data_IF_090893891382
#
_entry.id   IF_090893891382
#
_cell.length_a   1.000
_cell.length_b   1.000
_cell.length_c   1.000
_cell.angle_alpha   90.00
_cell.angle_beta   90.00
_cell.angle_gamma   90.00
#
_symmetry.space_group_name_H-M   'P 1'
#
loop_
_entity.id
_entity.type
_entity.pdbx_description
1 polymer ?
#
# COMPACT_ATOMS: atom_id res chain seq x y z
N UNK A 1 22.99 7.33 -18.13
CA UNK A 1 22.15 6.22 -17.91
C UNK A 1 22.36 5.49 -16.61
N UNK A 2 21.60 5.26 -15.50
CA UNK A 2 21.92 5.23 -14.44
C UNK A 2 21.97 3.45 -14.39
N UNK A 3 22.43 2.94 -13.15
CA UNK A 3 22.64 1.15 -13.05
C UNK A 3 20.96 0.57 -13.30
N UNK A 4 20.15 1.15 -13.02
CA UNK A 4 18.64 0.61 -12.66
C UNK A 4 18.20 0.87 -14.00
N UNK A 5 18.40 1.72 -14.97
CA UNK A 5 17.99 1.87 -16.32
C UNK A 5 18.62 1.18 -17.44
N UNK A 6 19.96 0.63 -16.84
CA UNK A 6 20.65 -0.40 -17.78
C UNK A 6 20.14 -1.97 -17.32
N UNK A 7 19.81 -2.09 -16.05
CA UNK A 7 18.96 -3.13 -15.74
C UNK A 7 17.64 -3.79 -16.55
N UNK A 8 17.24 -2.51 -16.36
CA UNK A 8 15.46 -2.40 -17.26
C UNK A 8 15.71 -2.45 -18.71
N UNK A 9 16.50 -2.04 -19.42
CA UNK A 9 16.59 -2.00 -20.65
C UNK A 9 17.15 -3.55 -21.31
N UNK A 10 18.06 -4.36 -20.33
CA UNK A 10 18.47 -5.65 -20.57
C UNK A 10 17.67 -6.64 -20.01
N UNK A 11 16.68 -7.69 -21.12
CA UNK A 11 15.98 -8.19 -20.45
C UNK A 11 16.32 -9.83 -19.69
N UNK A 12 17.89 -9.85 -20.18
CA UNK A 12 18.72 -11.02 -19.88
C UNK A 12 19.44 -11.00 -18.30
N UNK A 13 19.59 -9.50 -18.45
CA UNK A 13 19.99 -8.93 -17.50
C UNK A 13 18.88 -8.52 -16.39
N UNK A 14 18.03 -8.61 -16.42
CA UNK A 14 17.07 -8.51 -15.81
C UNK A 14 16.52 -9.46 -14.70
N UNK A 15 16.31 -10.80 -15.67
CA UNK A 15 16.20 -12.00 -15.56
C UNK A 15 17.29 -12.37 -14.36
N UNK A 16 18.59 -12.03 -14.57
CA UNK A 16 19.76 -12.66 -13.83
C UNK A 16 19.52 -11.64 -12.71
N UNK A 17 18.87 -10.99 -12.46
CA UNK A 17 19.17 -10.10 -11.04
C UNK A 17 18.01 -10.28 -10.76
N UNK A 18 17.03 -10.81 -11.08
CA UNK A 18 15.82 -10.66 -10.35
C UNK A 18 15.49 -12.51 -9.48
N UNK A 19 16.43 -12.87 -10.36
CA UNK A 19 16.79 -14.39 -9.97
C UNK A 19 17.44 -14.33 -8.71
N UNK A 20 18.94 -14.04 -8.69
CA UNK A 20 19.70 -13.35 -7.78
C UNK A 20 19.18 -13.00 -6.22
N UNK A 21 17.94 -12.04 -6.33
CA UNK A 21 17.80 -11.66 -5.54
C UNK A 21 16.47 -12.16 -4.93
N UNK A 22 15.61 -12.86 -5.56
CA UNK A 22 13.98 -13.75 -5.31
C UNK A 22 13.97 -14.70 -5.89
N UNK A 23 14.19 -15.96 -4.89
CA UNK A 23 13.97 -17.16 -4.95
C UNK A 23 12.69 -17.64 -6.15
N UNK A 24 13.02 -18.81 -6.99
CA UNK A 24 11.77 -18.93 -8.37
C UNK A 24 10.34 -18.96 -7.25
N UNK A 25 9.31 -18.26 -8.08
CA UNK A 25 7.96 -18.78 -7.45
C UNK A 25 8.00 -18.08 -6.13
N UNK A 26 8.11 -16.82 -5.86
CA UNK A 26 8.07 -16.50 -4.37
C UNK A 26 8.48 -14.75 -4.89
N UNK A 27 7.40 -14.04 -3.89
CA UNK A 27 7.55 -12.75 -4.17
C UNK A 27 8.43 -11.88 -3.03
N UNK A 28 9.09 -13.07 -2.23
CA UNK A 28 9.81 -12.64 -0.61
C UNK A 28 11.51 -12.66 -1.12
N UNK A 29 12.29 -11.59 -1.00
CA UNK A 29 13.59 -11.30 -0.95
C UNK A 29 14.27 -12.67 -0.24
N UNK A 30 15.72 -12.90 -0.87
CA UNK A 30 16.56 -13.29 -0.21
C UNK A 30 16.73 -12.69 0.94
N UNK A 31 17.68 -13.72 2.13
CA UNK A 31 17.98 -13.47 3.16
C UNK A 31 19.24 -11.86 2.81
N UNK A 32 20.43 -12.22 2.15
CA UNK A 32 20.99 -11.48 1.17
C UNK A 32 20.33 -10.18 1.17
N UNK A 33 19.63 -9.79 0.52
CA UNK A 33 19.34 -8.90 -0.16
C UNK A 33 18.25 -8.01 1.08
N UNK A 34 17.57 -8.98 2.03
CA UNK A 34 16.79 -8.27 3.04
C UNK A 34 18.39 -7.38 4.10
N UNK A 35 19.31 -8.66 4.40
CA UNK A 35 20.04 -7.79 5.23
C UNK A 35 21.28 -6.98 4.65
N UNK A 36 21.65 -6.37 2.98
CA UNK A 36 22.80 -6.01 2.89
C UNK A 36 22.28 -4.83 1.75
N UNK A 37 21.39 -5.11 1.21
CA UNK A 37 20.89 -4.13 0.69
C UNK A 37 19.58 -3.08 1.18
N UNK A 38 18.43 -3.59 1.41
CA UNK A 38 17.75 -2.97 1.88
C UNK A 38 18.19 -1.96 2.76
N UNK A 39 19.03 -2.16 3.99
CA UNK A 39 18.95 -1.05 5.18
C UNK A 39 18.96 -0.13 4.35
N UNK A 40 20.19 0.27 2.92
CA UNK A 40 20.37 1.35 2.34
C UNK A 40 19.61 1.87 1.38
N UNK A 41 18.49 0.90 1.30
CA UNK A 41 17.44 1.41 0.04
C UNK A 41 16.26 2.22 0.64
N UNK A 42 15.80 1.50 1.76
CA UNK A 42 14.89 1.85 2.49
C UNK A 42 14.89 2.49 4.19
N UNK A 43 13.92 3.45 4.05
CA UNK A 43 13.81 4.48 5.50
C UNK A 43 13.05 3.87 6.44
N UNK A 44 13.56 3.80 7.88
CA UNK A 44 12.89 3.75 9.34
C UNK A 44 13.05 4.53 9.86
N UNK A 45 11.98 5.47 9.66
CA UNK A 45 11.98 6.80 11.08
C UNK A 45 12.47 6.30 12.16
N UNK A 46 12.15 7.54 12.92
CA UNK A 46 12.91 7.40 14.39
C UNK A 46 11.66 6.43 15.48
N UNK A 47 11.93 5.61 16.47
CA UNK A 47 10.48 5.27 16.67
C UNK A 47 9.86 3.87 15.78
N UNK A 48 10.20 4.58 14.78
CA UNK A 48 9.03 3.36 14.07
C UNK A 48 9.44 1.97 14.27
N UNK A 49 8.61 0.69 14.23
CA UNK A 49 8.13 -0.35 14.66
C UNK A 49 7.68 -1.37 13.73
N UNK A 50 8.45 -2.59 13.38
CA UNK A 50 7.51 -3.38 12.66
C UNK A 50 7.86 -4.61 13.69
N UNK A 51 6.19 -5.15 13.46
CA UNK A 51 6.79 -6.38 14.56
C UNK A 51 6.88 -7.47 13.44
N UNK A 52 7.62 -8.62 14.33
CA UNK A 52 8.61 -9.47 14.24
C UNK A 52 7.75 -10.95 13.14
N UNK A 53 6.39 -10.91 13.12
CA UNK A 53 5.67 -11.56 12.64
C UNK A 53 5.02 -10.82 11.51
N UNK A 54 5.44 -9.71 11.05
CA UNK A 54 4.86 -9.03 9.74
C UNK A 54 5.79 -9.77 8.38
N UNK A 55 5.21 -9.76 6.86
CA UNK A 55 5.98 -10.35 5.97
C UNK A 55 6.12 -8.98 5.32
N UNK A 56 7.80 -8.70 5.33
CA UNK A 56 8.32 -7.73 4.51
C UNK A 56 8.62 -8.10 3.43
N UNK A 57 7.98 -8.17 2.25
CA UNK A 57 8.22 -8.29 0.66
C UNK A 57 9.26 -6.94 0.21
N UNK A 58 10.22 -6.53 0.89
CA UNK A 58 10.23 -5.44 0.10
C UNK A 58 11.84 -5.27 -0.61
N UNK A 59 11.65 -4.73 -1.83
CA UNK A 59 12.87 -5.63 -3.03
C UNK A 59 13.18 -3.70 -2.97
N UNK A 60 14.47 -3.83 -3.23
CA UNK A 60 15.84 -2.20 -3.55
C UNK A 60 15.23 -1.49 -4.97
N UNK A 61 14.09 -2.13 -5.53
CA UNK A 61 13.69 -1.83 -6.89
C UNK A 61 12.64 0.10 -7.14
N UNK A 62 12.07 -0.35 -5.63
CA UNK A 62 10.88 0.52 -5.22
C UNK A 62 11.40 1.20 -3.84
N UNK A 63 10.74 2.28 -3.37
CA UNK A 63 10.91 2.89 -2.24
C UNK A 63 10.00 1.69 -1.04
N UNK A 64 10.23 1.67 -0.11
CA UNK A 64 9.52 1.48 0.94
C UNK A 64 10.01 2.80 2.51
N UNK A 65 9.33 3.46 2.77
CA UNK A 65 9.60 4.46 3.71
C UNK A 65 8.20 4.24 5.17
N UNK A 66 8.61 3.91 6.16
CA UNK A 66 8.04 3.87 7.27
C UNK A 66 8.50 5.63 8.71
N UNK A 67 7.52 6.29 8.78
CA UNK A 67 7.55 7.63 8.93
C UNK A 67 8.18 7.51 10.69
N UNK A 68 8.71 8.21 11.23
CA UNK A 68 8.85 8.19 12.36
C UNK A 68 7.34 8.46 13.78
N UNK A 69 7.83 7.34 14.59
CA UNK A 69 6.97 7.20 15.85
C UNK A 69 5.65 6.25 15.27
N UNK A 70 5.81 5.29 13.98
CA UNK A 70 4.68 4.39 12.90
C UNK A 70 5.14 3.15 13.59
N UNK A 71 3.72 2.16 13.65
CA UNK A 71 4.16 1.12 13.54
C UNK A 71 3.31 0.39 12.75
N UNK A 72 3.85 -1.08 12.32
CA UNK A 72 3.27 -2.10 11.57
C UNK A 72 3.14 -3.17 12.32
N UNK A 73 1.53 -3.64 12.59
CA UNK A 73 1.44 -5.14 13.51
C UNK A 73 1.90 -6.19 13.24
N UNK A 74 1.19 -7.08 13.97
CA UNK A 74 1.47 -8.47 13.52
C UNK A 74 0.63 -8.64 12.41
N UNK A 75 1.43 -10.40 11.49
CA UNK A 75 0.77 -11.24 10.38
C UNK A 75 0.40 -9.59 9.39
N UNK A 76 0.89 -8.79 9.22
CA UNK A 76 0.89 -7.51 8.07
C UNK A 76 1.57 -8.33 7.07
N UNK A 77 1.61 -8.04 5.57
CA UNK A 77 2.20 -8.38 4.83
C UNK A 77 2.35 -7.02 3.75
N UNK A 78 3.78 -6.74 3.77
CA UNK A 78 4.13 -5.17 2.90
C UNK A 78 4.85 -5.51 1.83
N UNK A 79 4.72 -5.28 0.95
CA UNK A 79 5.29 -5.93 -0.87
C UNK A 79 5.36 -4.61 -1.43
N UNK A 80 6.41 -3.96 -1.69
CA UNK A 80 6.66 -2.61 -2.87
C UNK A 80 7.39 -3.60 -4.44
N UNK A 81 6.99 -4.78 -4.20
CA UNK A 81 7.78 -5.59 -5.88
C UNK A 81 6.82 -4.47 -7.02
N UNK A 82 5.88 -4.06 -6.88
CA UNK A 82 5.51 -3.54 -8.15
C UNK A 82 4.86 -1.94 -7.88
N UNK A 83 5.25 -1.48 -6.67
CA UNK A 83 5.42 0.19 -6.41
C UNK A 83 5.91 0.73 -5.34
N UNK A 84 5.83 1.85 -5.02
CA UNK A 84 6.90 2.58 -3.48
C UNK A 84 5.63 2.34 -2.64
N UNK A 85 5.76 1.80 -1.53
CA UNK A 85 5.11 2.11 -0.27
C UNK A 85 6.03 3.21 0.60
N UNK A 86 4.90 3.84 1.21
CA UNK A 86 5.71 5.31 1.84
C UNK A 86 4.51 5.30 2.62
N UNK A 87 4.77 5.44 4.13
CA UNK A 87 4.50 5.47 5.13
C UNK A 87 4.63 6.99 5.91
N UNK A 88 3.74 7.65 5.99
CA UNK A 88 4.13 8.99 7.27
C UNK A 88 4.39 8.27 8.77
N UNK A 89 4.48 9.35 9.36
CA UNK A 89 4.70 9.59 10.91
C UNK A 89 3.46 9.57 11.83
N UNK A 90 3.27 8.59 12.49
CA UNK A 90 2.61 8.12 13.78
C UNK A 90 1.60 7.84 12.74
N UNK A 91 1.73 6.89 11.88
CA UNK A 91 0.88 6.37 11.71
C UNK A 91 0.74 4.60 12.21
N UNK A 92 -0.20 4.29 12.16
CA UNK A 92 -0.52 3.00 12.80
C UNK A 92 -0.89 2.20 11.88
N UNK A 93 -0.71 0.91 11.18
CA UNK A 93 -1.02 -0.08 10.47
C UNK A 93 -1.27 -1.13 11.22
N UNK A 94 -2.63 -1.95 11.90
CA UNK A 94 -2.96 -2.88 12.64
C UNK A 94 -2.98 -3.75 11.69
N UNK A 95 -3.33 -5.12 13.03
CA UNK A 95 -2.79 -5.99 12.93
C UNK A 95 -3.37 -7.03 11.52
N UNK A 96 -2.92 -8.15 11.04
CA UNK A 96 -3.32 -8.85 9.67
C UNK A 96 -2.97 -7.72 8.15
N UNK A 97 -3.03 -6.69 8.40
CA UNK A 97 -3.12 -5.62 6.97
C UNK A 97 -2.21 -5.84 5.57
N UNK A 98 -2.97 -5.95 4.74
CA UNK A 98 -2.52 -6.46 3.18
C UNK A 98 -1.93 -5.00 2.10
N UNK A 99 -0.76 -4.45 2.13
CA UNK A 99 -0.49 -3.10 1.37
C UNK A 99 0.67 -3.98 0.49
N UNK A 100 0.16 -3.74 -0.85
CA UNK A 100 0.82 -4.06 -2.15
C UNK A 100 0.89 -2.80 -2.95
N UNK A 101 2.20 -2.18 -3.28
CA UNK A 101 2.37 -1.06 -4.10
C UNK A 101 1.43 -0.84 -5.13
N UNK A 102 1.76 0.30 -5.84
CA UNK A 102 1.72 1.64 -5.25
C UNK A 102 1.39 2.29 -4.66
N UNK A 103 1.43 2.58 -2.55
CA UNK A 103 0.44 3.02 -1.66
C UNK A 103 1.19 3.91 -1.45
N UNK A 104 0.58 5.28 -1.02
CA UNK A 104 1.32 6.12 0.05
C UNK A 104 0.22 6.54 0.70
N UNK A 105 0.55 6.52 2.52
CA UNK A 105 -0.20 6.99 3.86
C UNK A 105 0.46 7.72 4.36
N UNK A 106 -0.76 9.15 4.52
CA UNK A 106 -0.36 10.01 5.49
C UNK A 106 0.12 9.96 6.59
N UNK A 107 0.15 10.87 7.53
CA UNK A 107 0.80 10.89 8.84
C UNK A 107 -0.86 10.61 10.01
N UNK A 108 -0.36 10.50 11.36
CA UNK A 108 -1.39 9.91 12.04
C UNK A 108 -2.41 9.11 11.36
N UNK A 109 -2.42 8.22 10.70
CA UNK A 109 -3.43 7.64 9.91
C UNK A 109 -3.72 5.97 10.98
N UNK A 110 -4.74 5.63 10.68
CA UNK A 110 -4.93 4.22 11.72
C UNK A 110 -5.74 2.97 10.66
N UNK A 111 -5.21 2.42 10.30
CA UNK A 111 -6.02 1.24 9.96
C UNK A 111 -5.48 0.10 11.13
N UNK A 112 -7.24 -0.22 10.59
CA UNK A 112 -7.84 -1.23 12.04
C UNK A 112 -7.21 -2.88 11.58
N UNK A 113 -7.74 -3.94 11.56
CA UNK A 113 -7.35 -4.73 11.22
C UNK A 113 -7.47 -5.01 9.78
N UNK A 114 -6.82 -6.54 9.40
CA UNK A 114 -7.32 -7.12 8.17
C UNK A 114 -7.66 -6.41 6.77
N UNK A 115 -7.27 -5.29 6.61
CA UNK A 115 -7.33 -4.01 5.41
C UNK A 115 -6.48 -4.78 4.22
N UNK A 116 -7.38 -4.38 3.08
CA UNK A 116 -6.51 -4.73 1.50
C UNK A 116 -6.60 -3.30 1.03
N UNK A 117 -4.90 -2.91 1.03
CA UNK A 117 -4.66 -1.85 -0.07
C UNK A 117 -3.88 -2.05 -1.03
N UNK A 118 -4.09 -2.96 -2.70
CA UNK A 118 -3.64 -3.23 -3.49
C UNK A 118 -3.48 -2.76 -4.58
N UNK A 119 -2.33 -1.53 -4.81
CA UNK A 119 -2.30 -0.61 -6.24
C UNK A 119 -2.13 -1.43 -7.33
N UNK A 120 -2.01 -2.48 -7.44
CA UNK A 120 -1.90 -3.58 -8.80
C UNK A 120 -3.72 -4.12 -9.22
N UNK A 121 -4.01 -4.28 -10.13
CA UNK A 121 -4.64 -4.67 -11.27
C UNK A 121 -4.33 -5.45 -11.98
N UNK A 122 -4.32 -6.94 -12.84
CA UNK A 122 -4.35 -7.80 -13.27
C UNK A 122 -5.32 -7.36 -14.74
N UNK A 123 -4.80 -7.26 -16.06
CA UNK A 123 -5.16 -7.65 -17.41
C UNK A 123 -6.29 -8.45 -17.50
N UNK A 124 -7.16 -8.36 -17.97
CA UNK A 124 -8.08 -9.34 -18.34
C UNK A 124 -8.88 -9.75 -20.11
N UNK A 125 -8.78 -7.98 -20.51
CA UNK A 125 -9.69 -7.36 -21.21
C UNK A 125 -9.32 -8.51 -22.87
N UNK A 126 -7.85 -9.46 -22.97
CA UNK A 126 -7.88 -10.23 -23.74
C UNK A 126 -8.35 -11.65 -23.72
N UNK A 127 -9.62 -11.57 -24.12
CA UNK A 127 -10.09 -13.54 -23.80
C UNK A 127 -9.31 -14.50 -24.45
N UNK A 128 -8.26 -14.48 -25.20
CA UNK A 128 -7.71 -15.79 -25.98
C UNK A 128 -6.16 -16.02 -24.90
N UNK A 129 -5.76 -15.03 -23.88
CA UNK A 129 -4.95 -15.15 -23.24
C UNK A 129 -5.25 -15.34 -22.00
N UNK A 130 -4.92 -16.20 -21.01
CA UNK A 130 -4.89 -16.28 -19.50
C UNK A 130 -4.51 -15.15 -18.70
N UNK A 131 -5.22 -15.22 -17.79
CA UNK A 131 -5.55 -13.63 -17.11
C UNK A 131 -3.94 -12.89 -16.33
N UNK A 132 -2.98 -13.98 -15.72
CA UNK A 132 -1.64 -13.98 -15.38
C UNK A 132 -0.64 -13.49 -16.78
N UNK A 133 -0.95 -13.96 -18.00
CA UNK A 133 -0.29 -13.59 -19.12
C UNK A 133 -0.44 -12.41 -19.58
N UNK A 134 -1.59 -12.07 -19.05
CA UNK A 134 -1.54 -10.33 -19.39
C UNK A 134 -0.90 -9.39 -18.96
N UNK A 135 -0.92 -7.95 -19.73
CA UNK A 135 -0.19 -6.91 -18.42
C UNK A 135 -0.50 -6.54 -17.23
N UNK A 136 0.16 -6.54 -16.18
CA UNK A 136 -0.40 -5.63 -15.28
C UNK A 136 -0.45 -4.34 -15.26
N UNK A 137 -1.75 -3.63 -14.90
CA UNK A 137 -1.90 -1.72 -14.41
C UNK A 137 -1.37 -1.84 -12.80
N UNK A 138 -1.12 -0.14 -12.76
CA UNK A 138 -0.68 -0.06 -11.67
C UNK A 138 -1.33 1.22 -11.29
N UNK A 139 -2.19 1.67 -10.28
CA UNK A 139 -2.84 2.55 -9.98
C UNK A 139 -2.23 3.40 -8.24
N UNK A 140 -1.76 4.00 -8.20
CA UNK A 140 -1.48 4.86 -6.62
C UNK A 140 -2.64 4.69 -6.18
N UNK A 141 -2.41 4.28 -4.63
CA UNK A 141 -3.82 4.55 -3.33
C UNK A 141 -3.02 5.34 -3.12
N UNK A 142 -3.60 6.62 -2.20
CA UNK A 142 -3.09 7.28 -1.38
C UNK A 142 -4.36 7.55 0.09
N UNK A 143 -4.06 7.63 0.71
CA UNK A 143 -4.77 8.43 1.98
C UNK A 143 -4.03 9.21 2.21
N UNK A 144 -4.66 10.13 2.56
CA UNK A 144 -4.29 11.56 3.13
C UNK A 144 -3.90 11.51 4.47
N UNK A 145 -3.76 12.89 5.23
CA UNK A 145 -3.09 12.60 6.75
C UNK A 145 -4.61 12.37 7.35
N UNK A 146 -4.61 11.89 8.98
CA UNK A 146 -5.78 11.77 9.62
C UNK A 146 -6.70 11.03 9.27
N UNK A 147 -6.57 10.23 8.42
CA UNK A 147 -7.60 8.69 7.78
C UNK A 147 -8.13 7.99 8.69
N UNK A 148 -8.89 7.11 9.08
CA UNK A 148 -9.20 6.21 9.66
C UNK A 148 -9.96 5.24 9.08
N UNK A 149 -9.55 3.76 8.37
CA UNK A 149 -10.07 2.70 8.26
C UNK A 149 -10.65 1.76 8.81
N UNK A 150 -11.83 1.16 9.09
CA UNK A 150 -11.95 0.21 9.94
C UNK A 150 -11.89 -1.00 9.18
N UNK A 151 -12.13 -2.24 9.97
CA UNK A 151 -11.23 -3.37 9.84
C UNK A 151 -12.29 -4.40 8.91
N UNK A 152 -11.60 -5.25 8.16
CA UNK A 152 -11.96 -5.79 6.77
C UNK A 152 -12.47 -5.08 6.14
N UNK A 153 -11.35 -3.57 5.92
CA UNK A 153 -12.04 -2.72 4.09
C UNK A 153 -10.89 -3.13 2.89
N UNK A 154 -11.59 -2.22 2.12
CA UNK A 154 -10.54 -2.80 0.76
C UNK A 154 -10.81 -1.49 -0.23
N UNK A 155 -9.66 -0.88 0.02
CA UNK A 155 -9.42 -0.11 -1.42
C UNK A 155 -8.74 -0.59 -2.31
N UNK A 156 -9.43 -0.26 -3.31
CA UNK A 156 -8.88 -0.49 -4.47
C UNK A 156 -7.83 0.43 -5.16
N UNK A 157 -6.96 -0.10 -6.34
CA UNK A 157 -5.77 0.80 -7.41
C UNK A 157 -6.57 1.99 -7.59
N UNK A 158 -6.01 3.01 -7.14
CA UNK A 158 -6.40 4.49 -7.96
C UNK A 158 -7.07 5.29 -6.96
N UNK A 159 -7.34 4.46 -5.92
CA UNK A 159 -8.05 5.51 -5.32
C UNK A 159 -7.22 6.58 -4.07
N UNK A 160 -8.00 7.62 -4.03
CA UNK A 160 -7.59 8.90 -3.10
C UNK A 160 -8.49 8.67 -1.83
N UNK A 161 -8.28 8.79 -0.15
CA UNK A 161 -8.96 8.98 0.40
C UNK A 161 -8.41 10.22 1.13
N UNK A 162 -9.22 11.24 1.04
CA UNK A 162 -9.16 12.48 1.28
C UNK A 162 -8.57 12.60 2.88
N UNK A 163 -8.34 13.57 3.43
CA UNK A 163 -8.01 14.35 5.00
C UNK A 163 -8.95 14.04 5.84
N UNK A 164 -8.50 13.52 7.01
CA UNK A 164 -9.76 13.61 8.19
C UNK A 164 -11.16 12.29 7.62
N UNK A 165 -10.87 11.64 6.88
CA UNK A 165 -11.78 10.86 6.90
C UNK A 165 -12.24 9.62 7.26
N UNK A 166 -13.20 9.16 7.38
CA UNK A 166 -13.18 7.31 8.12
C UNK A 166 -14.26 6.72 6.70
N UNK A 167 -13.57 5.58 7.02
CA UNK A 167 -14.21 4.20 5.63
C UNK A 167 -14.59 3.81 7.08
N UNK A 168 -16.18 3.33 7.28
CA UNK A 168 -16.50 1.79 8.18
C UNK A 168 -16.14 0.39 8.06
N UNK A 169 -15.98 -0.24 8.94
CA UNK A 169 -15.65 -1.48 8.63
C UNK A 169 -16.31 -2.53 7.74
N UNK A 170 -15.34 -3.00 6.52
CA UNK A 170 -16.22 -4.17 5.88
C UNK A 170 -16.38 -3.17 4.69
N UNK A 171 -15.79 -2.04 4.53
CA UNK A 171 -16.36 -1.19 3.10
C UNK A 171 -15.79 -1.61 2.05
N UNK A 172 -15.98 -1.34 0.98
CA UNK A 172 -14.87 -1.78 -0.66
C UNK A 172 -15.34 -0.19 -1.04
N UNK A 173 -13.86 0.38 -1.00
CA UNK A 173 -13.73 1.99 -1.60
C UNK A 173 -12.94 1.63 -3.03
N UNK A 174 -14.27 2.41 -3.93
CA UNK A 174 -13.94 1.91 -5.63
C UNK A 174 -14.13 3.36 -5.97
N UNK A 175 -13.96 4.44 -5.03
CA UNK A 175 -14.19 5.66 -5.80
C UNK A 175 -13.46 6.57 -5.05
N UNK A 176 -13.03 7.73 -5.43
CA UNK A 176 -12.40 8.70 -4.48
C UNK A 176 -13.22 9.14 -3.56
N UNK A 177 -12.96 9.65 -2.24
CA UNK A 177 -13.48 10.12 -0.94
C UNK A 177 -12.97 11.73 -0.64
N UNK A 178 -13.89 12.26 -0.66
CA UNK A 178 -13.30 13.89 -0.31
C UNK A 178 -12.95 13.87 0.74
N UNK A 179 -12.64 14.40 1.41
CA UNK A 179 -12.21 15.24 2.40
C UNK A 179 -13.11 15.12 3.54
N UNK A 180 -12.81 15.11 4.73
CA UNK A 180 -14.07 15.27 5.88
C UNK A 180 -15.29 14.44 5.43
N UNK A 181 -15.11 13.40 5.13
CA UNK A 181 -16.32 12.11 5.15
C UNK A 181 -16.33 11.07 5.92
N UNK A 182 -17.47 10.66 5.71
CA UNK A 182 -17.81 9.27 6.57
C UNK A 182 -18.42 7.95 5.29
N UNK A 183 -17.87 7.30 5.02
CA UNK A 183 -18.03 6.08 4.62
C UNK A 183 -18.20 4.82 4.66
N UNK A 184 -19.31 4.18 4.08
CA UNK A 184 -19.73 2.96 4.36
C UNK A 184 -20.46 1.93 3.51
N UNK A 185 -20.33 0.83 3.34
CA UNK A 185 -21.08 0.16 2.02
C UNK A 185 -19.74 -0.85 1.11
N UNK A 186 -20.61 -1.67 0.37
CA UNK A 186 -20.04 -2.38 -0.93
C UNK A 186 -21.37 -2.14 -1.90
N UNK A 187 -20.51 -1.11 -2.98
CA UNK A 187 -19.44 -0.29 -2.33
C UNK A 187 -19.64 1.01 -1.43
N UNK A 188 -18.81 1.17 -1.06
CA UNK A 188 -19.04 2.52 -0.31
C UNK A 188 -19.63 3.53 -0.83
N UNK A 189 -20.28 4.35 0.04
CA UNK A 189 -21.03 5.86 -0.54
C UNK A 189 -21.08 6.60 1.04
N UNK A 190 -20.74 8.08 0.72
CA UNK A 190 -20.85 8.60 1.80
C UNK A 190 -21.81 9.02 2.19
N UNK A 191 -22.09 8.55 4.05
CA UNK A 191 -23.39 9.01 4.53
C UNK A 191 -23.28 10.09 5.74
N UNK A 192 -22.20 10.73 5.48
CA UNK A 192 -21.76 11.76 6.24
C UNK A 192 -20.69 12.59 5.75
N UNK A 193 -20.77 13.94 5.89
CA UNK A 193 -19.46 14.94 5.86
C UNK A 193 -19.97 16.19 6.42
N UNK A 194 -18.24 16.65 7.17
CA UNK A 194 -18.32 17.68 7.77
C UNK A 194 -18.96 19.02 6.74
N UNK A 195 -19.51 20.02 7.56
CA UNK A 195 -19.85 21.39 6.99
C UNK A 195 -19.22 22.42 7.31
N UNK A 196 -18.40 22.66 7.16
CA UNK A 196 -17.36 23.77 7.57
C UNK A 196 -18.28 25.59 7.64
N UNK A 197 -19.17 25.29 7.44
CA UNK A 197 -20.43 26.50 7.17
C UNK A 197 -20.79 26.36 8.68
N UNK A 198 -21.74 25.36 9.43
CA UNK A 198 -21.99 25.11 10.28
C UNK A 198 -21.04 24.34 11.52
N UNK A 199 -19.99 23.94 11.06
CA UNK A 199 -18.81 23.19 12.11
C UNK A 199 -19.24 21.83 12.23
N UNK A 200 -20.57 21.18 11.89
CA UNK A 200 -21.01 19.82 11.71
C UNK A 200 -20.99 18.84 11.25
N UNK A 201 -20.83 17.49 11.46
CA UNK A 201 -20.98 16.54 10.43
C UNK A 201 -22.36 16.08 9.86
N UNK A 202 -22.90 16.46 8.83
CA UNK A 202 -24.32 16.09 8.63
C UNK A 202 -24.52 15.27 8.10
N UNK A 203 -25.89 14.33 7.61
CA UNK A 203 -25.59 13.05 7.19
C UNK A 203 -25.90 13.57 5.33
N UNK A 204 -25.85 12.89 4.47
CA UNK A 204 -25.97 13.21 3.22
C UNK A 204 -27.35 12.17 2.44
#
# INVERSE_FOLDING_TARGET
>A
MSIKEKIKANPRLKRLVLSAMIPKNQARPRLWVKWFLNPFVHKKGKNARICSRSRIDVLPFNQFILGNDSTIEDFCTVNNGVGDIIIGDRTRIGMGNVLIGPVTIGNDVILAQNIVLSGLNHGYEDINLPIHHQTVTRKIIILEDEVWIGANSVIVAGVTIGKHSVVAAGSIVTKDIPPYSVVVGNPAKIIKQYNPQSGLWERI
#
